data_IF_342537760986
#
_entry.id   IF_342537760986
#
_cell.length_a   1.000
_cell.length_b   1.000
_cell.length_c   1.000
_cell.angle_alpha   90.00
_cell.angle_beta   90.00
_cell.angle_gamma   90.00
#
_symmetry.space_group_name_H-M   'P 1'
#
loop_
_entity.id
_entity.type
_entity.pdbx_description
1 polymer ?
#
# COMPACT_ATOMS: atom_id res chain seq x y z
N UNK A 1 -3.50 14.31 -4.08
CA UNK A 1 -2.54 13.37 -3.83
C UNK A 1 -3.55 12.52 -2.62
N UNK A 2 -3.81 13.19 -1.59
CA UNK A 2 -4.55 13.24 -0.37
C UNK A 2 -5.72 11.63 -0.50
N UNK A 3 -6.47 12.09 -1.74
CA UNK A 3 -7.59 11.34 -1.83
C UNK A 3 -7.09 10.16 -2.17
N UNK A 4 -5.80 9.51 -2.59
CA UNK A 4 -5.03 8.17 -2.61
C UNK A 4 -5.06 7.73 -1.52
N UNK A 5 -4.38 8.11 -0.55
CA UNK A 5 -3.83 7.74 0.72
C UNK A 5 -5.34 7.91 1.44
N UNK A 6 -6.43 8.72 1.61
CA UNK A 6 -7.85 8.26 2.02
C UNK A 6 -8.46 7.12 1.72
N UNK A 7 -8.44 6.75 0.62
CA UNK A 7 -8.87 5.35 -0.20
C UNK A 7 -8.18 4.09 0.33
N UNK A 8 -6.61 4.44 1.07
CA UNK A 8 -5.92 3.20 1.15
C UNK A 8 -6.03 3.08 2.36
N UNK A 9 -5.96 4.42 3.40
CA UNK A 9 -6.72 4.19 4.50
C UNK A 9 -8.28 3.56 4.90
N UNK A 10 -8.99 3.90 4.03
CA UNK A 10 -10.82 2.93 4.30
C UNK A 10 -10.81 1.99 3.52
N UNK A 11 -9.82 1.49 2.54
CA UNK A 11 -9.97 0.09 2.17
C UNK A 11 -8.90 -0.76 2.23
N UNK A 12 -7.60 -0.08 1.95
CA UNK A 12 -6.94 -1.31 2.18
C UNK A 12 -6.14 -1.31 3.29
N UNK A 13 -6.23 0.06 4.18
CA UNK A 13 -5.54 -0.81 5.95
C UNK A 13 -6.61 -1.40 6.73
N UNK A 14 -7.60 -1.90 6.77
CA UNK A 14 -8.53 -2.44 7.40
C UNK A 14 -8.51 -4.03 6.72
N UNK A 15 -8.18 -4.27 5.67
CA UNK A 15 -7.98 -5.83 5.15
C UNK A 15 -6.23 -5.96 5.80
N UNK A 16 -5.50 -5.06 5.23
CA UNK A 16 -4.08 -5.54 5.43
C UNK A 16 -3.93 -5.72 7.29
N UNK A 17 -4.65 -4.93 7.96
CA UNK A 17 -4.90 -5.59 9.13
C UNK A 17 -5.15 -6.10 9.88
N UNK A 18 -6.65 -7.04 8.88
CA UNK A 18 -6.95 -8.41 9.28
C UNK A 18 -6.60 -9.34 9.19
N UNK A 19 -5.42 -9.40 8.04
CA UNK A 19 -4.29 -10.57 7.54
C UNK A 19 -3.30 -10.14 8.76
N UNK A 20 -3.31 -8.92 9.93
CA UNK A 20 -1.98 -9.03 10.88
C UNK A 20 -0.89 -7.95 9.96
N UNK A 21 -0.82 -7.99 9.09
CA UNK A 21 0.31 -6.24 8.40
C UNK A 21 0.13 -5.12 8.71
N UNK A 22 0.74 -4.45 8.23
CA UNK A 22 0.75 -2.96 7.97
C UNK A 22 0.87 -2.04 7.32
N UNK A 23 0.50 -1.21 6.77
CA UNK A 23 0.48 -0.50 5.39
C UNK A 23 1.49 0.68 5.70
N UNK A 24 2.34 1.13 5.50
CA UNK A 24 3.20 2.27 5.55
C UNK A 24 2.93 2.79 3.56
N UNK A 25 3.19 4.67 3.85
CA UNK A 25 3.52 5.01 2.64
C UNK A 25 4.64 5.46 2.53
N UNK A 26 5.67 5.32 1.83
CA UNK A 26 7.00 5.56 1.25
C UNK A 26 6.77 6.57 0.67
N UNK A 27 6.20 7.12 -0.55
CA UNK A 27 5.80 8.02 -1.49
C UNK A 27 4.96 8.25 -2.29
N UNK A 28 4.79 9.30 -2.42
CA UNK A 28 3.81 9.58 -3.64
C UNK A 28 4.12 10.58 -4.02
N UNK A 29 4.10 10.16 -5.52
CA UNK A 29 4.45 11.18 -6.89
C UNK A 29 3.33 11.16 -7.68
N UNK A 30 3.28 12.01 -8.91
CA UNK A 30 2.50 12.16 -9.69
C UNK A 30 2.42 11.22 -10.99
N UNK A 31 3.40 10.06 -10.90
CA UNK A 31 3.30 9.52 -11.47
C UNK A 31 2.98 7.86 -11.10
N UNK A 32 3.49 7.57 -9.48
CA UNK A 32 3.82 6.21 -8.76
C UNK A 32 3.53 6.70 -7.54
N UNK A 33 2.71 5.59 -6.89
CA UNK A 33 2.65 5.92 -5.35
C UNK A 33 3.50 4.39 -5.23
N UNK A 34 4.18 4.40 -4.24
CA UNK A 34 4.77 3.65 -3.66
C UNK A 34 4.39 3.20 -1.80
N UNK A 35 3.84 1.76 -1.97
CA UNK A 35 3.54 1.72 -0.31
C UNK A 35 4.66 0.64 -0.13
N UNK A 36 4.80 0.05 1.33
CA UNK A 36 5.39 -0.95 2.18
C UNK A 36 4.68 -1.45 3.28
N UNK A 37 4.48 -2.70 2.66
CA UNK A 37 3.78 -3.59 3.79
C UNK A 37 4.80 -4.64 4.94
N UNK A 38 4.27 -4.29 6.00
CA UNK A 38 4.78 -5.16 7.01
C UNK A 38 4.29 -6.02 7.69
N UNK A 39 4.62 -6.79 8.99
CA UNK A 39 3.69 -7.39 9.66
C UNK A 39 3.84 -9.39 9.02
N UNK A 40 2.59 -9.46 8.82
CA UNK A 40 2.41 -11.29 8.11
C UNK A 40 2.74 -11.07 6.67
N UNK A 41 2.25 -9.89 6.16
CA UNK A 41 2.91 -9.81 4.86
C UNK A 41 4.48 -9.21 4.49
N UNK A 42 5.37 -9.19 4.89
CA UNK A 42 6.66 -8.73 5.19
C UNK A 42 7.08 -10.57 4.67
N UNK A 43 7.79 -10.51 3.35
CA UNK A 43 8.33 -11.32 2.88
C UNK A 43 7.04 -12.71 2.22
N UNK A 44 6.05 -12.39 2.16
CA UNK A 44 4.99 -13.30 1.72
C UNK A 44 4.74 -13.20 0.04
N UNK A 45 5.40 -14.08 -0.58
CA UNK A 45 4.89 -14.50 -2.06
C UNK A 45 3.50 -13.89 -2.09
N UNK A 46 2.72 -14.25 -1.42
CA UNK A 46 1.15 -13.41 -1.84
C UNK A 46 0.47 -12.01 -1.84
N UNK A 47 2.51 -11.29 -1.11
CA UNK A 47 2.32 -9.73 -1.70
C UNK A 47 1.98 -9.24 -2.98
N UNK A 48 2.07 -9.88 -3.98
CA UNK A 48 1.64 -9.47 -5.10
C UNK A 48 0.38 -9.85 -5.42
N UNK A 49 -0.21 -10.42 -4.83
CA UNK A 49 -2.04 -10.70 -4.71
C UNK A 49 -2.63 -9.32 -4.17
N UNK A 50 -1.84 -9.35 -3.41
CA UNK A 50 -2.17 -7.81 -2.20
C UNK A 50 -2.05 -6.76 -3.22
N UNK A 51 -0.85 -6.45 -4.01
CA UNK A 51 -0.77 -5.71 -5.05
C UNK A 51 -2.32 -5.32 -5.82
N UNK A 52 -2.02 -7.18 -6.94
CA UNK A 52 -3.24 -6.64 -7.99
C UNK A 52 -4.25 -6.70 -7.92
N UNK A 53 -4.60 -7.09 -6.74
CA UNK A 53 -6.21 -7.56 -5.98
C UNK A 53 -6.99 -5.89 -5.29
N UNK A 54 -5.87 -6.02 -4.63
CA UNK A 54 -6.69 -4.74 -3.69
C UNK A 54 -5.94 -3.25 -3.80
N UNK A 55 -4.64 -3.26 -3.66
CA UNK A 55 -3.95 -2.04 -4.22
C UNK A 55 -4.09 -0.82 -5.01
N UNK A 56 -3.82 -1.69 -6.36
CA UNK A 56 -4.18 -1.27 -7.61
C UNK A 56 -5.61 -1.12 -7.73
N UNK A 57 -6.54 -1.60 -7.98
CA UNK A 57 -7.71 -1.34 -7.93
C UNK A 57 -8.42 -0.19 -7.03
N UNK A 58 -8.01 -0.19 -5.84
CA UNK A 58 -8.37 0.67 -5.06
C UNK A 58 -7.58 2.52 -5.28
N UNK A 59 -6.38 2.36 -5.76
CA UNK A 59 -5.68 3.64 -6.23
C UNK A 59 -6.23 3.63 -7.69
N UNK A 60 -6.38 2.71 -8.75
CA UNK A 60 -7.51 3.51 -10.13
C UNK A 60 -8.57 3.54 -10.07
N UNK A 61 -9.04 3.14 -8.91
CA UNK A 61 -10.35 3.87 -8.87
C UNK A 61 -10.08 5.46 -8.39
N UNK A 62 -9.03 6.35 -8.00
CA UNK A 62 -9.18 7.30 -7.39
C UNK A 62 -8.09 8.04 -8.64
N UNK A 63 -7.01 7.71 -9.20
CA UNK A 63 -5.69 7.53 -9.97
C UNK A 63 -5.56 6.81 -11.09
N UNK A 64 -6.41 6.40 -12.25
CA UNK A 64 -6.01 5.46 -13.26
C UNK A 64 -4.72 5.40 -13.48
N UNK A 65 -4.07 6.36 -13.66
CA UNK A 65 -2.65 6.50 -15.08
C UNK A 65 -1.65 6.16 -13.41
N UNK A 66 -1.88 6.19 -12.53
CA UNK A 66 -0.88 6.12 -11.31
C UNK A 66 -0.50 4.35 -11.08
N UNK A 67 0.84 4.71 -11.26
CA UNK A 67 1.48 3.02 -11.45
C UNK A 67 2.23 2.80 -9.54
N UNK A 68 1.48 1.22 -9.22
CA UNK A 68 1.53 1.20 -7.92
C UNK A 68 2.43 0.32 -7.50
N UNK A 69 3.39 0.81 -6.65
CA UNK A 69 4.86 0.13 -6.40
C UNK A 69 4.96 -0.63 -5.13
N UNK A 70 4.93 -1.44 -4.80
CA UNK A 70 4.64 -2.44 -4.06
C UNK A 70 5.93 -2.72 -3.27
N UNK A 71 6.38 -2.60 -1.65
CA UNK A 71 7.32 -3.54 -1.19
C UNK A 71 6.90 -4.09 -0.14
N UNK A 72 7.76 -5.05 0.37
CA UNK A 72 7.61 -5.93 1.69
C UNK A 72 8.69 -6.38 2.01
N UNK A 73 8.79 -6.19 3.67
CA UNK A 73 9.79 -6.05 4.51
C UNK A 73 9.52 -5.94 6.17
N UNK A 74 10.42 -6.68 6.97
CA UNK A 74 10.69 -6.32 8.68
C UNK A 74 10.85 -4.76 8.35
N UNK A 75 11.69 -4.47 7.90
CA UNK A 75 12.38 -3.05 7.65
C UNK A 75 11.56 -2.08 6.95
N UNK A 76 10.81 -1.13 7.88
CA UNK A 76 9.99 -0.15 7.26
C UNK A 76 11.21 1.05 6.33
N UNK A 77 10.97 1.63 4.98
CA UNK A 77 12.02 2.11 4.28
C UNK A 77 12.10 3.72 4.92
N UNK A 78 13.16 4.01 5.20
CA UNK A 78 13.42 5.59 5.74
C UNK A 78 12.12 6.58 5.24
N UNK A 79 11.66 7.54 5.95
CA UNK A 79 10.74 8.30 5.51
C UNK A 79 9.11 7.92 5.41
N UNK A 80 9.16 6.89 5.40
CA UNK A 80 7.85 6.27 5.26
C UNK A 80 6.58 6.52 6.33
N UNK A 81 5.51 6.89 5.83
CA UNK A 81 4.61 7.55 7.86
C UNK A 81 3.74 5.86 7.27
N UNK A 82 3.16 5.78 8.10
CA UNK A 82 2.04 4.87 8.45
C UNK A 82 1.05 5.01 8.56
N UNK A 83 0.15 4.38 7.52
CA UNK A 83 -1.28 4.82 6.87
C UNK A 83 -2.28 4.19 7.98
N UNK A 84 -2.73 4.98 8.76
CA UNK A 84 -3.96 4.69 9.60
C UNK A 84 -5.63 4.17 9.57
#
# INVERSE_FOLDING_TARGET
MEQVIKALSELAVPLVKADGGELYLVSVTGEDVHVHLTGTCAGCPGATMTRERLLEPTVHGVAPKLAVKVTTGWRVPEGATKVE
#
